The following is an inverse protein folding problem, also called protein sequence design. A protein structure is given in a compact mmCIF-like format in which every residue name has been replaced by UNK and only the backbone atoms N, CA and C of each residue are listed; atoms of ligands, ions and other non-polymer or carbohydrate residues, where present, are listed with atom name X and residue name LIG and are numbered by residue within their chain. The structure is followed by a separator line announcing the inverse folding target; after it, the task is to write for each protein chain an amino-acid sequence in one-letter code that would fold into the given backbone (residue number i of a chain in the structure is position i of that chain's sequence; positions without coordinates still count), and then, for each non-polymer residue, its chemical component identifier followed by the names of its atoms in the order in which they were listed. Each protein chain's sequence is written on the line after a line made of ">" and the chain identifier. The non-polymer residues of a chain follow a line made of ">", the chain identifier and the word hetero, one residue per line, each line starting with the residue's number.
data_IF_145304647131
#
_entry.id   IF_145304647131
#
_cell.length_a   1.000
_cell.length_b   1.000
_cell.length_c   1.000
_cell.angle_alpha   90.00
_cell.angle_beta   90.00
_cell.angle_gamma   90.00
#
_symmetry.space_group_name_H-M   'P 1'
#
loop_
_entity.id
_entity.type
_entity.pdbx_description
1 polymer ?
#
# COMPACT_ATOMS: atom_id res chain seq x y z
N UNK A 1 -18.82 9.13 -1.24
CA UNK A 1 -18.18 7.96 -0.17
C UNK A 1 -17.30 8.74 1.03
N UNK A 2 -17.62 8.53 2.09
CA UNK A 2 -16.87 8.89 3.03
C UNK A 2 -15.06 8.48 2.67
N UNK A 3 -14.43 9.17 2.95
CA UNK A 3 -12.65 9.13 3.05
C UNK A 3 -12.56 7.81 3.36
N UNK A 4 -12.92 7.57 4.60
CA UNK A 4 -12.59 6.41 5.32
C UNK A 4 -13.29 5.14 4.80
N UNK A 5 -14.09 5.19 4.02
CA UNK A 5 -14.96 4.02 3.60
C UNK A 5 -13.63 3.47 1.79
N UNK A 6 -13.09 4.84 1.39
CA UNK A 6 -12.07 4.69 0.14
C UNK A 6 -11.10 3.56 0.78
N UNK A 7 -10.63 4.12 1.71
CA UNK A 7 -9.53 3.72 2.03
C UNK A 7 -9.68 2.43 2.84
N UNK A 8 -10.89 1.77 3.12
CA UNK A 8 -10.48 0.46 3.68
C UNK A 8 -11.04 -0.42 2.62
N UNK A 9 -11.41 -0.19 1.73
CA UNK A 9 -12.47 -0.39 0.30
C UNK A 9 -10.86 -0.80 -0.45
N UNK A 10 -9.93 0.15 -0.92
CA UNK A 10 -8.46 0.40 -1.53
C UNK A 10 -7.62 -1.17 -0.59
N UNK A 11 -7.57 -0.89 0.19
CA UNK A 11 -6.82 -1.70 1.39
C UNK A 11 -7.01 -3.08 1.17
N UNK A 12 -8.52 -3.44 1.47
CA UNK A 12 -9.06 -5.28 1.31
C UNK A 12 -8.75 -5.22 -0.40
N UNK A 13 -9.11 -4.72 -1.22
CA UNK A 13 -9.12 -5.04 -2.64
C UNK A 13 -7.58 -5.62 -2.70
N UNK A 14 -6.17 -4.74 -2.39
CA UNK A 14 -5.26 -5.18 -2.56
C UNK A 14 -4.86 -5.92 -2.16
N UNK A 15 -5.25 -6.16 -0.61
CA UNK A 15 -4.61 -7.68 0.31
C UNK A 15 -5.44 -8.73 0.25
N UNK A 16 -6.68 -8.89 -0.68
CA UNK A 16 -7.29 -10.39 -1.43
C UNK A 16 -6.38 -10.63 -2.93
N UNK A 17 -5.78 -9.27 -3.54
CA UNK A 17 -5.37 -9.51 -4.82
C UNK A 17 -3.86 -10.12 -4.54
N UNK A 18 -3.29 -9.89 -3.42
CA UNK A 18 -1.81 -10.40 -2.85
C UNK A 18 -1.90 -11.38 -2.73
N UNK A 19 -3.17 -11.94 -1.80
CA UNK A 19 -3.64 -13.40 -1.49
C UNK A 19 -3.83 -14.61 -2.35
N UNK A 20 -4.92 -13.83 -3.77
CA UNK A 20 -4.67 -14.77 -4.48
C UNK A 20 -3.77 -14.72 -5.24
N UNK A 21 -3.30 -13.65 -5.59
CA UNK A 21 -1.81 -13.76 -6.60
C UNK A 21 -0.49 -14.73 -6.25
N UNK A 22 -0.16 -15.10 -4.65
CA UNK A 22 0.11 -16.28 -3.64
C UNK A 22 -0.48 -17.61 -4.06
N UNK A 23 -1.40 -17.55 -3.68
CA UNK A 23 -2.24 -18.58 -3.75
C UNK A 23 -2.06 -19.51 -5.11
N UNK A 24 -2.38 -18.90 -5.95
CA UNK A 24 -1.96 -18.95 -7.46
C UNK A 24 -0.43 -19.27 -8.17
N UNK A 25 0.51 -18.50 -7.30
CA UNK A 25 2.16 -19.05 -7.17
C UNK A 25 2.90 -17.79 -8.16
N UNK A 26 1.85 -16.56 -8.56
CA UNK A 26 2.34 -15.11 -8.99
C UNK A 26 2.84 -13.94 -8.11
N UNK A 27 4.07 -14.84 -7.80
CA UNK A 27 5.21 -14.07 -6.42
C UNK A 27 5.61 -12.41 -6.69
N UNK A 28 5.86 -12.05 -7.87
CA UNK A 28 5.80 -10.70 -8.66
C UNK A 28 4.87 -10.21 -8.27
N UNK A 29 3.72 -10.33 -8.97
CA UNK A 29 2.43 -9.99 -8.77
C UNK A 29 1.85 -9.72 -7.15
N UNK A 30 2.21 -11.07 -6.31
CA UNK A 30 1.81 -10.67 -5.35
C UNK A 30 2.34 -9.47 -4.40
N UNK A 31 3.59 -9.39 -4.98
CA UNK A 31 4.65 -8.51 -4.28
C UNK A 31 4.31 -6.95 -4.76
N UNK A 32 4.21 -7.14 -5.86
CA UNK A 32 3.28 -5.43 -6.22
C UNK A 32 1.96 -5.20 -5.44
N UNK A 33 0.88 -6.28 -5.49
CA UNK A 33 -0.15 -6.29 -4.68
C UNK A 33 0.13 -5.42 -3.15
N UNK A 34 1.01 -6.29 -2.71
CA UNK A 34 1.18 -5.92 -1.44
C UNK A 34 2.06 -4.95 -0.77
N UNK A 35 2.89 -4.05 -2.21
CA UNK A 35 3.55 -2.79 -1.77
C UNK A 35 2.69 -1.74 -1.95
N UNK A 36 1.81 -1.85 -3.41
CA UNK A 36 1.05 -0.77 -3.36
C UNK A 36 -0.67 -0.80 -2.13
N UNK A 37 -0.92 -1.91 -1.57
CA UNK A 37 -1.43 -2.02 -0.25
C UNK A 37 -0.60 -1.31 0.76
N UNK A 38 1.03 -1.19 1.15
CA UNK A 38 1.23 -0.58 2.25
C UNK A 38 1.78 0.75 1.90
N UNK A 39 1.47 1.01 0.51
CA UNK A 39 1.28 2.38 0.00
C UNK A 39 0.72 3.42 0.81
N UNK A 40 -0.58 2.99 0.13
CA UNK A 40 -2.45 3.15 0.66
C UNK A 40 -2.38 3.11 1.76
N UNK A 41 -2.23 2.07 2.70
CA UNK A 41 -2.59 2.24 4.07
C UNK A 41 -1.59 2.62 4.86
N UNK A 42 -0.29 3.21 4.91
CA UNK A 42 0.41 4.06 5.43
C UNK A 42 0.25 5.75 4.94
N UNK A 43 -0.24 5.83 3.93
CA UNK A 43 -0.80 7.30 3.36
C UNK A 43 -2.29 7.60 3.93
N UNK A 44 -2.84 6.95 4.09
CA UNK A 44 -4.16 7.19 4.97
C UNK A 44 -4.29 7.37 6.52
N UNK A 45 -3.25 6.11 7.03
CA UNK A 45 -2.50 6.10 8.48
C UNK A 45 -1.77 7.95 8.31
N UNK A 46 -0.81 8.09 7.69
CA UNK A 46 -0.44 9.45 8.00
C UNK A 46 -0.89 10.40 8.55
N UNK A 47 -2.58 10.97 7.03
CA UNK A 47 -2.96 11.76 7.25
C UNK A 47 -4.03 11.34 8.34
N UNK A 48 -4.60 10.42 8.72
CA UNK A 48 -5.37 10.25 9.83
C UNK A 48 -4.69 10.28 11.41
N UNK A 49 -3.63 10.63 11.36
CA UNK A 49 -2.35 11.05 12.60
C UNK A 49 -2.06 11.93 12.53
N UNK A 50 -2.29 12.87 11.40
CA UNK A 50 -1.93 14.44 11.41
C UNK A 50 -3.38 15.05 11.84
N UNK A 51 -4.46 14.23 11.49
CA UNK A 51 -5.43 14.90 12.09
C UNK A 51 -5.79 14.80 13.56
N UNK A 52 -4.97 13.82 13.88
CA UNK A 52 -5.43 13.60 15.39
C UNK A 52 -4.34 14.00 16.35
N UNK A 53 -3.33 14.71 15.67
CA UNK A 53 -2.18 15.47 16.33
C UNK A 53 -0.86 14.70 16.75
N UNK A 54 -0.60 13.54 16.19
CA UNK A 54 0.15 12.66 16.30
C UNK A 54 1.33 12.87 15.04
N UNK A 55 2.04 13.93 15.47
CA UNK A 55 2.79 14.50 14.00
C UNK A 55 4.01 13.52 13.80
N UNK A 56 5.09 12.91 14.82
CA UNK A 56 6.08 12.05 14.28
C UNK A 56 5.29 10.60 14.17
N UNK A 57 4.39 10.26 14.36
CA UNK A 57 3.90 9.07 13.98
C UNK A 57 3.30 9.25 12.49
N UNK A 58 2.82 10.56 12.03
CA UNK A 58 2.14 10.93 10.74
C UNK A 58 3.18 11.44 9.70
N UNK A 59 4.44 11.94 10.05
CA UNK A 59 5.61 11.79 9.39
C UNK A 59 6.56 10.42 9.28
N UNK A 60 6.71 9.38 10.37
CA UNK A 60 6.77 7.98 10.12
C UNK A 60 5.58 7.38 8.95
N UNK A 61 4.52 7.52 8.94
CA UNK A 61 3.51 6.57 8.38
C UNK A 61 3.82 7.16 6.66
N UNK A 62 3.93 8.82 6.67
CA UNK A 62 4.21 9.66 5.03
C UNK A 62 5.85 8.84 4.16
N UNK A 63 7.04 8.33 5.67
CA UNK A 63 8.05 8.05 4.80
C UNK A 63 7.66 6.62 4.50
N UNK A 64 6.88 5.70 5.13
CA UNK A 64 6.74 4.11 5.09
C UNK A 64 5.45 4.38 3.72
N UNK A 65 4.70 5.18 3.35
CA UNK A 65 4.38 5.52 2.65
C UNK A 65 4.82 5.17 0.94
N UNK A 66 5.90 6.60 0.85
CA UNK A 66 6.83 6.85 -0.11
C UNK A 66 7.51 5.41 -0.07
N UNK A 67 8.44 4.99 0.61
CA UNK A 67 8.83 4.00 0.32
C UNK A 67 8.43 3.16 -0.18
N UNK A 68 6.68 2.39 0.26
CA UNK A 68 5.90 1.11 -0.17
C UNK A 68 5.54 1.75 -1.93
N UNK A 69 5.57 3.56 -2.13
CA UNK A 69 5.04 3.81 -3.77
C UNK A 69 6.23 3.55 -4.45
N UNK A 70 7.68 4.01 -3.95
CA UNK A 70 8.76 3.68 -4.73
C UNK A 70 8.98 2.00 -5.22
N UNK A 71 8.59 1.60 -3.68
CA UNK A 71 9.03 -0.20 -4.27
C UNK A 71 7.72 -0.90 -4.90
N UNK A 72 6.56 -0.27 -5.03
CA UNK A 72 5.57 -0.83 -6.16
C UNK A 72 6.54 -0.41 -7.24
N UNK A 73 6.66 0.69 -8.09
CA UNK A 73 7.58 1.27 -8.87
C UNK A 73 8.14 0.03 -9.32
N UNK A 74 9.61 -0.06 -8.61
CA UNK A 74 10.60 -0.63 -9.09
C UNK A 74 10.20 -2.54 -9.12
N UNK A 75 8.85 -3.31 -8.28
CA UNK A 75 8.44 -4.16 -8.93
C UNK A 75 7.69 -4.54 -10.37
N UNK A 76 7.02 -3.32 -10.56
CA UNK A 76 6.55 -3.12 -11.82
C UNK A 76 7.36 -3.47 -13.19
N UNK A 77 8.60 -2.36 -12.66
CA UNK A 77 9.47 -2.62 -13.86
C UNK A 77 9.61 -3.62 -13.70
N UNK A 78 10.33 -4.43 -12.52
CA UNK A 78 10.75 -6.13 -12.62
C UNK A 78 9.81 -6.76 -13.50
N UNK A 79 8.70 -6.74 -13.53
CA UNK A 79 7.35 -7.84 -13.66
C UNK A 79 7.21 -7.21 -15.57
N UNK A 80 7.70 -6.18 -16.21
CA UNK A 80 7.90 -6.07 -17.10
C UNK A 80 9.01 -6.35 -17.71
N UNK A 81 10.18 -6.39 -16.94
CA UNK A 81 11.29 -6.76 -17.81
C UNK A 81 11.79 -8.27 -17.29
N UNK A 82 10.87 -9.35 -16.75
CA UNK A 82 11.44 -10.83 -16.68
C UNK A 82 9.76 -11.70 -17.46
#
# INVERSE_FOLDING_TARGET
>A
MNRKWLSSILVAIFSIAALVFIIIGKFNFAVLAMTIMFAMSNGFRAKSFEEQGYGKEAKWMKYMAIFFAIASIIVFIIILTD
#
